data_IF_494071456323
#
_entry.id   IF_494071456323
#
_cell.length_a   1.000
_cell.length_b   1.000
_cell.length_c   1.000
_cell.angle_alpha   90.00
_cell.angle_beta   90.00
_cell.angle_gamma   90.00
#
_symmetry.space_group_name_H-M   'P 1'
#
loop_
_entity.id
_entity.type
_entity.pdbx_description
1 polymer ?
#
# COMPACT_ATOMS: atom_id res chain seq x y z
N UNK A 1 -5.35 5.95 -16.93
CA UNK A 1 -4.54 6.41 -16.26
C UNK A 1 -5.12 5.88 -15.12
N UNK A 2 -3.81 5.04 -14.26
CA UNK A 2 -4.50 4.86 -12.73
C UNK A 2 -4.81 6.20 -11.61
N UNK A 3 -3.52 6.45 -11.76
CA UNK A 3 -3.31 7.66 -10.85
C UNK A 3 -2.93 9.32 -11.27
N UNK A 4 -3.68 10.15 -11.18
CA UNK A 4 -3.42 11.71 -11.92
C UNK A 4 -3.39 12.16 -10.68
N UNK A 5 -2.52 13.34 -10.71
CA UNK A 5 -2.44 14.11 -8.81
C UNK A 5 -2.09 15.39 -10.31
N UNK A 6 -2.83 16.66 -9.53
CA UNK A 6 -2.41 17.83 -10.66
C UNK A 6 -2.60 19.14 -9.60
N UNK A 7 -1.25 19.72 -9.75
CA UNK A 7 -0.91 20.95 -8.59
C UNK A 7 -1.47 20.76 -7.02
N UNK A 8 -1.15 19.26 -6.61
CA UNK A 8 -1.43 19.00 -5.90
C UNK A 8 -0.36 20.06 -4.38
N UNK A 9 -1.27 20.91 -3.34
CA UNK A 9 -0.29 21.64 -2.29
C UNK A 9 -1.18 21.48 -1.14
N UNK A 10 -0.60 21.23 0.19
CA UNK A 10 -1.06 20.52 1.29
C UNK A 10 0.28 20.97 2.25
N UNK A 11 -0.67 21.60 3.26
CA UNK A 11 0.34 21.93 4.91
C UNK A 11 -0.44 21.73 6.08
N UNK A 12 0.24 21.23 6.96
CA UNK A 12 -0.08 21.31 8.46
C UNK A 12 -0.11 22.70 9.13
N UNK A 13 -0.98 23.18 8.84
CA UNK A 13 -1.41 24.57 9.45
C UNK A 13 -0.93 25.49 8.43
N UNK A 14 -0.23 26.26 9.49
CA UNK A 14 1.26 27.37 8.42
C UNK A 14 2.13 26.65 8.03
N UNK A 15 2.46 25.45 8.14
CA UNK A 15 3.81 24.71 7.50
C UNK A 15 3.53 24.05 6.38
N UNK A 16 3.90 24.56 5.23
CA UNK A 16 3.66 23.98 4.17
C UNK A 16 4.94 22.90 3.69
N UNK A 17 4.28 21.75 3.41
CA UNK A 17 4.65 20.32 2.82
C UNK A 17 4.87 19.80 1.71
N UNK A 18 3.75 19.82 0.88
CA UNK A 18 3.52 20.30 -0.56
C UNK A 18 3.01 21.29 -1.57
N UNK A 19 3.83 21.31 -2.42
CA UNK A 19 3.79 22.57 -2.92
C UNK A 19 3.99 22.17 -4.71
N UNK A 20 2.71 22.51 -5.29
CA UNK A 20 2.27 22.59 -6.85
C UNK A 20 3.04 20.84 -7.39
N UNK A 21 2.61 20.03 -6.78
CA UNK A 21 2.84 18.31 -7.09
C UNK A 21 1.75 18.00 -8.00
N UNK A 22 2.90 18.02 -9.56
CA UNK A 22 1.97 17.12 -10.67
C UNK A 22 2.53 16.08 -10.95
N UNK A 23 1.93 14.60 -11.07
CA UNK A 23 2.21 13.70 -11.97
C UNK A 23 1.17 12.58 -12.21
N UNK A 24 1.53 11.69 -13.37
CA UNK A 24 0.41 10.54 -13.69
C UNK A 24 1.22 9.30 -13.68
N UNK A 25 0.45 8.42 -13.36
CA UNK A 25 0.70 6.99 -13.46
C UNK A 25 -0.38 6.34 -14.69
N UNK A 26 0.23 5.45 -15.24
CA UNK A 26 -0.75 4.48 -15.80
C UNK A 26 -0.61 3.33 -15.75
N UNK A 27 -2.01 2.39 -16.23
CA UNK A 27 -1.96 0.88 -15.11
C UNK A 27 -0.61 0.37 -15.45
N UNK A 28 -0.02 -0.67 -14.52
CA UNK A 28 0.74 -1.54 -14.58
C UNK A 28 1.92 -0.67 -14.64
N UNK A 29 2.42 0.63 -14.01
CA UNK A 29 3.85 1.32 -14.32
C UNK A 29 3.84 1.30 -12.51
N UNK A 30 5.66 1.26 -12.44
CA UNK A 30 6.07 1.62 -10.88
C UNK A 30 6.23 3.19 -11.52
N UNK A 31 6.02 3.86 -10.24
CA UNK A 31 6.81 5.37 -10.05
C UNK A 31 7.22 5.16 -8.81
N UNK A 32 8.42 5.56 -8.99
CA UNK A 32 9.57 6.26 -7.63
C UNK A 32 9.15 7.78 -7.47
N UNK A 33 9.25 7.86 -5.87
CA UNK A 33 8.92 9.33 -5.32
C UNK A 33 10.07 9.47 -4.61
N UNK A 34 10.92 10.21 -4.98
CA UNK A 34 12.49 10.49 -4.23
C UNK A 34 12.53 11.40 -3.24
N UNK A 35 13.09 11.61 -2.79
CA UNK A 35 13.45 12.72 -1.36
C UNK A 35 13.63 12.54 -0.12
N UNK A 36 14.28 13.13 0.83
CA UNK A 36 14.79 12.87 1.83
C UNK A 36 13.56 12.89 2.64
N UNK A 37 14.03 12.41 4.19
CA UNK A 37 13.07 12.30 5.18
C UNK A 37 12.52 13.52 5.53
N UNK A 38 11.46 13.64 5.58
CA UNK A 38 10.54 15.17 5.66
C UNK A 38 9.79 15.92 4.97
N UNK A 39 10.34 15.39 3.73
CA UNK A 39 9.93 16.04 1.87
C UNK A 39 8.63 15.85 1.59
N UNK A 40 7.62 15.17 2.72
CA UNK A 40 6.29 14.91 2.64
C UNK A 40 5.95 13.79 1.64
N UNK A 41 6.65 13.15 1.64
CA UNK A 41 6.11 11.65 0.39
C UNK A 41 4.65 10.79 1.46
N UNK A 42 5.10 10.39 2.70
CA UNK A 42 4.37 10.18 3.29
C UNK A 42 2.80 10.79 3.32
N UNK A 43 3.42 12.37 3.39
CA UNK A 43 1.79 13.30 3.14
C UNK A 43 0.84 13.05 1.88
N UNK A 44 1.91 12.96 1.14
CA UNK A 44 1.18 12.85 -0.49
C UNK A 44 0.32 11.80 -0.50
N UNK A 45 1.16 10.50 -0.26
CA UNK A 45 0.29 9.15 -0.14
C UNK A 45 -0.90 9.21 1.32
N UNK A 46 -1.15 10.30 2.14
CA UNK A 46 -2.34 10.49 2.83
C UNK A 46 -3.34 11.52 2.25
N UNK A 47 -2.87 11.99 1.42
CA UNK A 47 -3.45 13.15 0.70
C UNK A 47 -4.45 12.00 -0.60
N UNK A 48 -3.71 11.37 -1.21
CA UNK A 48 -4.27 10.31 -1.88
C UNK A 48 -4.81 9.23 -0.96
N UNK A 49 -4.91 8.68 -0.34
CA UNK A 49 -5.54 8.06 0.66
C UNK A 49 -6.99 8.46 1.26
N UNK A 50 -6.97 9.99 0.85
CA UNK A 50 -8.07 10.99 1.43
C UNK A 50 -8.06 11.03 3.64
N UNK A 51 -7.16 10.47 4.03
CA UNK A 51 -6.35 10.99 5.32
C UNK A 51 -6.30 12.33 5.55
N UNK A 52 -6.03 13.13 4.33
CA UNK A 52 -5.42 14.51 4.44
C UNK A 52 -6.12 14.98 3.74
N UNK A 53 -7.72 15.45 3.91
CA UNK A 53 -8.24 15.98 2.99
C UNK A 53 -8.58 17.28 2.38
N UNK A 54 -8.00 18.00 3.15
CA UNK A 54 -7.83 19.90 3.14
C UNK A 54 -6.48 19.86 2.34
N UNK A 55 -6.82 19.65 1.13
CA UNK A 55 -5.39 19.88 0.02
C UNK A 55 -6.05 20.97 -1.16
N UNK A 56 -5.00 21.48 -1.77
CA UNK A 56 -5.14 22.36 -2.95
C UNK A 56 -4.56 21.39 -4.12
N UNK A 57 -5.71 21.62 -5.39
CA UNK A 57 -5.28 20.85 -6.50
C UNK A 57 -6.41 19.57 -6.60
N UNK A 58 -6.01 18.75 -7.41
CA UNK A 58 -6.70 17.36 -7.43
C UNK A 58 -6.09 16.56 -7.33
N UNK A 59 -6.74 15.09 -6.92
CA UNK A 59 -6.08 14.18 -7.15
C UNK A 59 -7.20 12.86 -7.58
N UNK A 60 -7.38 12.41 -8.79
CA UNK A 60 -7.94 11.10 -9.42
C UNK A 60 -7.13 9.91 -9.24
N UNK A 61 -7.92 8.96 -8.66
CA UNK A 61 -7.68 7.28 -8.83
C UNK A 61 -8.47 6.74 -9.34
N UNK A 62 -8.32 5.66 -10.68
CA UNK A 62 -8.79 5.15 -11.76
C UNK A 62 -10.11 6.44 -12.57
N UNK A 63 -9.47 7.65 -12.49
CA UNK A 63 -10.44 8.63 -13.31
C UNK A 63 -11.48 9.06 -11.84
N UNK A 64 -11.14 9.12 -10.81
CA UNK A 64 -12.90 9.28 -9.97
C UNK A 64 -11.79 10.11 -9.19
N UNK A 65 -12.18 11.54 -8.43
CA UNK A 65 -11.82 12.53 -7.36
C UNK A 65 -11.73 11.71 -6.11
N UNK A 66 -10.59 11.85 -5.35
CA UNK A 66 -10.53 11.07 -4.18
C UNK A 66 -11.41 12.01 -3.10
N UNK A 67 -12.01 13.28 -3.18
CA UNK A 67 -12.37 14.00 -2.64
C UNK A 67 -14.12 13.20 -2.33
N UNK A 68 -14.28 12.59 -3.70
CA UNK A 68 -15.62 12.78 -3.36
C UNK A 68 -16.08 11.01 -2.86
N UNK A 69 -15.28 9.91 -2.64
CA UNK A 69 -15.24 8.97 -2.87
C UNK A 69 -15.32 8.53 -1.50
N UNK A 70 -16.61 7.77 -0.98
CA UNK A 70 -16.33 6.88 0.77
C UNK A 70 -15.31 6.22 0.57
N UNK A 71 -14.47 5.86 2.11
CA UNK A 71 -13.93 5.50 2.13
C UNK A 71 -13.33 3.95 1.73
N UNK A 72 -14.63 3.61 2.21
CA UNK A 72 -14.62 1.95 1.38
C UNK A 72 -14.71 1.75 0.43
N UNK A 73 -15.01 2.63 -0.86
CA UNK A 73 -14.66 2.80 -2.24
C UNK A 73 -13.00 3.17 -2.36
N UNK A 74 -12.71 4.01 -1.97
CA UNK A 74 -11.16 4.58 -1.87
C UNK A 74 -10.62 3.20 -1.97
N UNK A 75 -10.41 2.38 -0.63
CA UNK A 75 -10.00 1.10 -0.16
C UNK A 75 -9.82 0.35 -0.73
N UNK A 76 -11.42 0.20 -2.07
CA UNK A 76 -10.98 -0.83 -2.88
C UNK A 76 -10.03 -0.25 -4.82
N UNK A 77 -9.43 0.91 -4.63
CA UNK A 77 -8.96 1.31 -5.26
C UNK A 77 -7.57 1.22 -4.88
N UNK A 78 -7.10 1.35 -3.87
CA UNK A 78 -5.60 1.88 -3.40
C UNK A 78 -5.46 1.36 -1.91
N UNK A 79 -4.59 0.65 -1.99
CA UNK A 79 -4.01 -0.53 -0.87
C UNK A 79 -2.42 0.75 -0.28
N UNK A 80 -2.35 0.19 0.93
CA UNK A 80 -1.23 1.23 1.40
C UNK A 80 -0.27 0.16 2.44
N UNK A 81 0.95 0.05 2.03
CA UNK A 81 2.03 -0.79 2.67
C UNK A 81 2.97 0.70 3.70
N UNK A 82 2.85 0.47 4.65
CA UNK A 82 3.60 1.34 5.34
C UNK A 82 5.32 1.00 5.69
N UNK A 83 5.89 1.87 5.81
CA UNK A 83 7.17 2.12 6.15
C UNK A 83 7.75 1.01 7.10
N UNK A 84 6.85 0.58 8.15
CA UNK A 84 6.77 0.03 9.29
C UNK A 84 5.76 -0.44 10.27
N UNK A 85 5.71 -1.95 10.71
CA UNK A 85 3.97 -1.47 10.92
C UNK A 85 4.73 -3.21 12.12
N UNK A 86 4.71 -2.74 13.48
CA UNK A 86 4.88 -2.90 14.80
C UNK A 86 3.53 -3.71 14.55
N UNK A 87 3.34 -5.10 14.92
CA UNK A 87 2.12 -5.34 15.09
C UNK A 87 2.22 -5.24 16.73
N UNK A 88 0.93 -5.17 17.36
CA UNK A 88 0.46 -4.88 18.83
C UNK A 88 0.10 -6.51 19.11
N UNK A 89 -0.29 -7.18 18.56
CA UNK A 89 -0.70 -8.53 19.32
C UNK A 89 0.04 -9.56 18.00
N UNK A 90 0.29 -10.82 18.16
CA UNK A 90 1.15 -11.70 18.12
C UNK A 90 0.06 -12.52 16.76
N UNK A 91 -0.61 -11.80 15.88
CA UNK A 91 -1.06 -12.66 14.60
C UNK A 91 -0.42 -13.57 14.38
N UNK A 92 -0.66 -14.40 13.25
CA UNK A 92 -0.24 -15.68 12.53
C UNK A 92 -0.05 -14.32 11.01
N UNK A 93 0.86 -14.89 9.87
CA UNK A 93 0.81 -14.65 9.01
C UNK A 93 -0.18 -14.09 7.83
N UNK A 94 -1.01 -15.33 8.24
CA UNK A 94 -2.30 -16.02 7.37
C UNK A 94 -3.71 -14.84 7.83
N UNK A 95 -3.28 -14.66 9.45
CA UNK A 95 -4.60 -13.68 9.91
C UNK A 95 -4.22 -12.33 9.47
N UNK A 96 -2.72 -11.64 9.43
CA UNK A 96 -2.70 -10.27 9.07
C UNK A 96 -2.71 -10.12 7.73
N UNK A 97 -2.86 -11.55 6.67
CA UNK A 97 -3.21 -11.28 5.33
C UNK A 97 -4.88 -11.33 5.11
N UNK A 98 -5.48 -12.29 5.84
CA UNK A 98 -6.80 -12.06 5.64
C UNK A 98 -7.37 -11.08 6.39
N UNK A 99 -7.09 -10.21 6.93
CA UNK A 99 -7.45 -8.83 7.34
C UNK A 99 -7.34 -8.02 6.48
N UNK A 100 -6.62 -8.20 5.09
CA UNK A 100 -6.99 -7.30 4.22
C UNK A 100 -8.07 -7.98 3.19
N UNK A 101 -8.15 -9.05 3.10
CA UNK A 101 -9.53 -9.78 2.43
C UNK A 101 -10.26 -9.71 3.15
N UNK A 102 -10.50 -9.39 4.11
CA UNK A 102 -11.67 -9.08 5.28
C UNK A 102 -12.18 -7.38 4.87
N UNK A 103 -11.28 -6.65 4.66
CA UNK A 103 -11.48 -5.05 5.05
C UNK A 103 -12.54 -4.75 3.87
N UNK A 104 -13.44 -5.72 3.05
CA UNK A 104 -14.99 -5.17 2.52
C UNK A 104 -15.88 -5.81 3.22
N UNK A 105 -16.19 -6.70 4.45
CA UNK A 105 -17.07 -7.24 4.88
C UNK A 105 -18.02 -6.14 5.92
N UNK A 106 -19.26 -6.47 6.17
CA UNK A 106 -20.02 -5.95 7.01
C UNK A 106 -19.18 -6.24 8.52
N UNK A 107 -19.27 -4.83 9.43
CA UNK A 107 -18.87 -5.00 10.56
C UNK A 107 -19.40 -6.37 11.26
N UNK A 108 -18.84 -7.21 12.37
CA UNK A 108 -19.29 -8.36 12.69
C UNK A 108 -19.57 -9.78 12.27
N UNK A 109 -19.05 -9.85 10.40
CA UNK A 109 -19.39 -10.71 9.78
C UNK A 109 -17.89 -11.43 9.94
N UNK A 110 -17.81 -12.64 10.34
CA UNK A 110 -16.52 -13.39 10.08
C UNK A 110 -15.90 -13.56 8.41
N UNK A 111 -14.73 -13.95 8.00
CA UNK A 111 -14.29 -14.24 6.99
C UNK A 111 -14.83 -15.50 6.40
N UNK A 112 -15.30 -15.62 5.55
CA UNK A 112 -15.61 -16.82 4.86
C UNK A 112 -14.78 -17.55 4.17
N UNK A 113 -14.94 -18.75 2.97
CA UNK A 113 -13.89 -19.33 2.49
C UNK A 113 -13.64 -18.39 1.25
N UNK A 114 -13.94 -17.51 0.71
CA UNK A 114 -13.88 -16.82 -0.60
C UNK A 114 -13.07 -15.86 0.02
N UNK A 115 -13.06 -15.16 1.42
CA UNK A 115 -11.57 -14.27 2.15
C UNK A 115 -10.52 -15.37 2.30
N UNK A 116 -10.79 -16.33 2.98
CA UNK A 116 -9.38 -17.89 2.83
C UNK A 116 -9.02 -17.75 2.02
N UNK A 117 -9.60 -18.48 1.10
CA UNK A 117 -8.88 -18.50 -0.43
C UNK A 117 -8.45 -17.33 -1.12
N UNK A 118 -8.72 -16.03 -0.90
CA UNK A 118 -8.06 -14.97 -1.27
C UNK A 118 -6.61 -14.55 -0.64
N UNK A 119 -6.20 -14.95 0.13
CA UNK A 119 -5.39 -14.70 1.76
C UNK A 119 -4.32 -15.79 0.86
N UNK A 120 -4.54 -17.03 0.83
CA UNK A 120 -4.01 -18.14 0.65
C UNK A 120 -3.94 -17.78 -0.76
N UNK A 121 -4.23 -17.17 -1.68
CA UNK A 121 -3.88 -16.91 -2.68
C UNK A 121 -2.50 -16.17 -3.12
N UNK A 122 -2.56 -14.56 -2.21
CA UNK A 122 -2.09 -13.71 -2.22
C UNK A 122 -0.77 -14.51 -1.07
N UNK A 123 -0.80 -15.10 -0.25
CA UNK A 123 0.67 -15.39 0.28
C UNK A 123 1.47 -16.28 -0.51
N UNK A 124 0.69 -17.20 -1.70
CA UNK A 124 1.25 -18.04 -2.70
C UNK A 124 1.71 -16.95 -3.74
N UNK A 125 1.73 -16.06 -4.09
CA UNK A 125 1.78 -14.95 -5.11
C UNK A 125 3.16 -14.29 -4.95
N UNK A 126 3.39 -13.88 -3.53
CA UNK A 126 4.10 -13.23 -2.95
C UNK A 126 5.79 -14.19 -2.29
N UNK A 127 4.71 -15.76 -2.39
CA UNK A 127 6.16 -16.67 -1.69
C UNK A 127 6.07 -16.99 -0.07
N UNK A 128 4.83 -16.42 0.55
CA UNK A 128 5.10 -16.60 1.65
C UNK A 128 4.28 -17.45 2.30
N UNK A 129 3.49 -18.46 1.31
CA UNK A 129 2.75 -19.30 2.18
C UNK A 129 3.14 -20.59 2.99
N UNK A 130 4.31 -20.71 2.93
CA UNK A 130 4.85 -21.70 4.06
C UNK A 130 5.05 -21.52 5.51
N UNK A 131 4.84 -19.84 5.68
CA UNK A 131 4.69 -19.03 6.91
C UNK A 131 3.27 -18.82 7.27
N UNK A 132 2.36 -19.74 6.81
CA UNK A 132 1.29 -19.05 6.91
C UNK A 132 0.56 -19.21 8.56
N UNK A 133 1.40 -19.78 9.38
CA UNK A 133 0.89 -20.40 11.27
C UNK A 133 2.05 -20.02 11.70
N UNK A 134 2.79 -18.93 10.98
CA UNK A 134 3.56 -18.30 11.59
C UNK A 134 3.62 -17.46 12.47
N UNK A 135 4.00 -16.95 13.87
CA UNK A 135 3.20 -15.68 14.40
C UNK A 135 4.27 -14.63 13.76
N UNK A 136 3.53 -13.66 13.16
CA UNK A 136 4.24 -11.98 12.75
C UNK A 136 5.25 -11.41 13.23
N UNK A 137 5.26 -11.40 14.89
CA UNK A 137 6.94 -11.36 15.52
C UNK A 137 7.87 -12.70 15.27
N UNK A 138 7.63 -13.62 14.71
CA UNK A 138 9.10 -14.45 14.72
C UNK A 138 9.39 -14.77 12.95
N UNK A 139 9.40 -13.60 12.10
CA UNK A 139 9.52 -13.56 10.75
C UNK A 139 10.45 -12.44 11.00
N UNK A 140 11.59 -13.15 9.89
CA UNK A 140 12.05 -11.93 9.42
C UNK A 140 11.63 -10.77 8.75
N UNK A 141 12.89 -9.00 8.88
CA UNK A 141 11.94 -8.09 8.66
C UNK A 141 11.28 -8.37 7.29
N UNK A 142 12.00 -9.17 6.07
CA UNK A 142 11.86 -9.21 4.38
C UNK A 142 10.26 -9.85 4.83
N UNK A 143 10.24 -11.24 5.19
CA UNK A 143 8.89 -12.05 5.47
C UNK A 143 8.10 -10.75 6.13
N UNK A 144 8.22 -9.94 6.70
CA UNK A 144 6.96 -9.38 7.18
C UNK A 144 6.74 -8.23 6.07
N UNK A 145 7.45 -7.72 4.99
CA UNK A 145 7.13 -6.95 4.68
C UNK A 145 6.26 -7.47 3.68
N UNK A 146 6.69 -8.13 2.78
CA UNK A 146 5.74 -9.52 2.24
C UNK A 146 5.03 -9.94 2.60
N UNK A 147 4.31 -10.00 4.08
CA UNK A 147 3.22 -10.39 4.22
C UNK A 147 2.15 -9.13 4.37
N UNK A 148 2.98 -7.94 4.79
CA UNK A 148 2.19 -6.72 4.52
C UNK A 148 1.73 -6.36 2.94
N UNK A 149 2.74 -6.74 1.66
CA UNK A 149 2.37 -6.48 0.52
C UNK A 149 1.33 -7.92 0.15
N UNK A 150 1.10 -9.03 0.59
CA UNK A 150 0.24 -9.87 0.32
C UNK A 150 -1.23 -9.51 1.27
N UNK A 151 -1.06 -8.85 2.46
CA UNK A 151 -2.28 -7.94 2.94
C UNK A 151 -2.69 -6.73 2.04
N UNK A 152 -2.04 -6.06 1.17
CA UNK A 152 -2.39 -4.90 0.48
C UNK A 152 -2.67 -5.70 -1.03
N UNK A 153 -2.48 -6.80 -1.32
CA UNK A 153 -3.03 -7.30 -2.52
C UNK A 153 -4.38 -8.23 -1.71
N UNK A 154 -4.90 -8.46 -0.71
CA UNK A 154 -5.66 -9.24 -0.60
C UNK A 154 -7.06 -8.57 -0.17
N UNK A 155 -6.67 -6.93 -0.45
CA UNK A 155 -7.97 -6.04 -0.37
C UNK A 155 -7.89 -5.47 -1.84
N UNK A 156 -7.61 -6.31 -3.40
CA UNK A 156 -7.81 -6.15 -4.18
C UNK A 156 -7.90 -4.98 -4.82
N UNK A 157 -7.01 -4.42 -4.04
CA UNK A 157 -6.76 -2.76 -4.61
C UNK A 157 -5.79 -2.95 -5.57
N UNK A 158 -5.61 -2.06 -6.74
CA UNK A 158 -5.26 -2.33 -8.66
C UNK A 158 -4.14 -1.43 -8.11
N UNK A 159 -4.16 -0.19 -7.31
CA UNK A 159 -3.20 1.00 -6.57
C UNK A 159 -2.39 0.51 -5.49
N UNK A 160 -1.32 0.25 -5.32
CA UNK A 160 -0.41 -0.13 -4.45
C UNK A 160 0.30 1.01 -3.73
N UNK A 161 -0.02 1.60 -2.57
CA UNK A 161 1.16 2.87 -2.65
C UNK A 161 1.98 2.44 -1.24
N UNK A 162 3.47 2.52 -1.66
CA UNK A 162 4.04 1.77 -0.80
C UNK A 162 5.35 3.02 -0.31
N UNK A 163 5.12 3.04 1.42
CA UNK A 163 5.83 4.06 2.08
C UNK A 163 7.11 3.56 2.36
N UNK A 164 8.59 3.57 1.81
CA UNK A 164 9.34 3.37 2.01
C UNK A 164 9.45 1.88 2.61
N UNK A 165 9.46 0.61 1.43
CA UNK A 165 9.01 -0.34 1.73
C UNK A 165 10.37 -1.42 2.10
N UNK A 166 11.33 -0.59 1.62
CA UNK A 166 12.92 -1.35 1.60
C UNK A 166 14.02 -1.05 2.75
N UNK A 167 13.40 0.32 3.30
CA UNK A 167 14.34 1.34 4.37
C UNK A 167 15.03 0.37 5.22
N UNK A 168 14.13 -0.73 5.80
CA UNK A 168 14.77 -1.28 6.95
C UNK A 168 14.98 -3.07 6.81
N UNK A 169 15.70 -2.96 5.38
CA UNK A 169 15.91 -4.55 4.93
C UNK A 169 17.25 -4.50 4.56
N UNK A 170 17.95 -5.78 4.57
CA UNK A 170 19.28 -6.01 4.12
C UNK A 170 19.06 -6.34 2.60
N UNK A 171 20.25 -5.93 1.78
CA UNK A 171 20.51 -5.54 0.46
C UNK A 171 19.53 -7.03 -0.10
N UNK A 172 19.88 -8.00 0.12
CA UNK A 172 19.45 -9.05 -0.53
C UNK A 172 17.87 -9.62 -0.29
N UNK A 173 17.44 -9.11 0.71
CA UNK A 173 15.91 -8.83 0.93
C UNK A 173 15.53 -7.84 -0.03
N UNK A 174 16.01 -6.17 -0.09
CA UNK A 174 15.51 -5.45 -0.72
C UNK A 174 15.48 -5.80 -2.05
N UNK A 175 16.57 -6.54 -2.98
CA UNK A 175 16.56 -6.94 -4.03
C UNK A 175 15.29 -7.48 -4.05
N UNK A 176 14.87 -8.88 -3.45
CA UNK A 176 13.96 -9.77 -3.77
C UNK A 176 12.60 -8.72 -3.72
N UNK A 177 12.63 -8.16 -2.70
CA UNK A 177 11.13 -7.04 -2.51
C UNK A 177 11.36 -6.36 -3.86
N UNK A 178 11.70 -5.80 -4.35
CA UNK A 178 11.55 -4.69 -5.54
C UNK A 178 11.51 -6.03 -7.08
N UNK A 179 12.38 -6.87 -7.18
CA UNK A 179 11.75 -7.86 -8.05
C UNK A 179 10.15 -8.60 -7.69
N UNK A 180 10.06 -8.96 -6.62
CA UNK A 180 8.51 -9.08 -6.32
C UNK A 180 7.27 -7.92 -6.90
N UNK A 181 7.54 -6.33 -6.71
CA UNK A 181 6.71 -5.24 -6.92
C UNK A 181 7.37 -5.23 -8.35
N UNK A 182 8.20 -5.41 -9.51
CA UNK A 182 8.37 -5.41 -10.89
C UNK A 182 7.27 -6.76 -11.36
N UNK A 183 7.09 -7.65 -9.99
CA UNK A 183 6.28 -8.98 -11.07
C UNK A 183 4.76 -8.25 -10.51
N UNK A 184 4.70 -7.78 -9.81
CA UNK A 184 3.29 -6.98 -9.52
C UNK A 184 2.67 -6.00 -10.51
N UNK A 185 3.89 -4.96 -11.09
CA UNK A 185 3.29 -4.04 -12.46
C UNK A 185 3.04 -4.99 -13.55
N UNK A 186 3.70 -6.08 -13.50
CA UNK A 186 3.58 -7.37 -15.13
C UNK A 186 2.33 -7.69 -14.88
N UNK A 187 2.08 -7.48 -13.71
CA UNK A 187 0.58 -8.31 -13.71
C UNK A 187 -0.87 -7.37 -13.59
N UNK A 188 -0.22 -5.72 -13.66
CA UNK A 188 -1.14 -4.90 -14.23
C UNK A 188 -1.30 -3.95 -12.69
N UNK A 189 -0.71 -4.24 -11.60
CA UNK A 189 -1.28 -3.61 -10.40
C UNK A 189 -0.31 -2.02 -11.00
N UNK A 190 -0.47 -0.89 -10.36
CA UNK A 190 0.04 0.09 -10.76
C UNK A 190 0.75 0.43 -9.37
N UNK A 191 1.57 0.67 -9.01
CA UNK A 191 2.78 0.56 -7.77
C UNK A 191 3.75 2.47 -7.86
N UNK A 192 3.11 2.98 -7.06
CA UNK A 192 3.70 4.39 -6.20
C UNK A 192 4.15 3.97 -4.83
N UNK A 193 5.76 4.32 -5.20
CA UNK A 193 6.66 4.00 -4.03
C UNK A 193 7.45 5.26 -3.46
N UNK A 194 7.60 5.39 -2.48
CA UNK A 194 8.29 6.48 -1.61
C UNK A 194 10.37 5.61 -1.42
N UNK A 195 11.04 6.61 -1.59
CA UNK A 195 12.24 5.96 -1.25
C UNK A 195 13.22 7.07 -0.95
N UNK A 196 14.27 7.07 -0.06
CA UNK A 196 15.08 8.14 0.00
C UNK A 196 16.56 8.11 -0.69
N UNK A 197 16.85 6.68 -1.22
CA UNK A 197 17.83 6.24 -1.88
C UNK A 197 17.38 5.92 -3.41
#
# INVERSE_FOLDING_TARGET
>A
MSIDVERLSFSYGAHPVLRDVSFRAEPGQLVAVLGPNGAGKSSLFRCMLGFLPHYQGNISLCGRDVRHLPRRELARLAAYIPQSSQPLFDYTVRDTVLMGAAGGLEPLRQPGRQQLETAQRMMELVGIAPLADRGIRRISGGERQLTLIARALAQQARILLMDEPAANLDYGNQFRLLQQVRRLTEQGYTVLLSTHN
#
